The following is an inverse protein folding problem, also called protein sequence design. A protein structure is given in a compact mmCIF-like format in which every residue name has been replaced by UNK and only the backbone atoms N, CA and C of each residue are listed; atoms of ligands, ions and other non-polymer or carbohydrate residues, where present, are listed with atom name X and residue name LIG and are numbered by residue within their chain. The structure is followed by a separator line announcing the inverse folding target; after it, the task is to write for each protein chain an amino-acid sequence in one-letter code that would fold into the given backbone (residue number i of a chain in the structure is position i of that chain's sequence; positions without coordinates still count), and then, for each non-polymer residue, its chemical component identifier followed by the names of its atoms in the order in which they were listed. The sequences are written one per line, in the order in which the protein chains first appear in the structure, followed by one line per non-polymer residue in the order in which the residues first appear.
data_IF_225805198067
#
_entry.id   IF_225805198067
#
_cell.length_a   1.000
_cell.length_b   1.000
_cell.length_c   1.000
_cell.angle_alpha   90.00
_cell.angle_beta   90.00
_cell.angle_gamma   90.00
#
_symmetry.space_group_name_H-M   'P 1'
#
loop_
_entity.id
_entity.type
_entity.pdbx_description
1 polymer ?
#
# COMPACT_ATOMS: atom_id res chain seq x y z
N UNK A 1 -18.27 -2.37 9.79
CA UNK A 1 -18.32 -2.10 8.50
C UNK A 1 -16.69 -1.78 8.23
N UNK A 2 -16.38 -2.10 7.24
CA UNK A 2 -14.53 -2.40 6.54
C UNK A 2 -14.67 -1.33 5.93
N UNK A 3 -13.56 -0.16 6.11
CA UNK A 3 -13.90 0.83 5.47
C UNK A 3 -12.65 0.88 4.45
N UNK A 4 -12.80 1.37 3.33
CA UNK A 4 -11.90 1.28 2.19
C UNK A 4 -10.95 2.33 2.79
N UNK A 5 -9.39 2.46 2.73
CA UNK A 5 -8.51 2.82 2.78
C UNK A 5 -7.79 3.07 1.39
N UNK A 6 -7.15 3.94 0.90
CA UNK A 6 -6.47 4.56 -0.31
C UNK A 6 -5.05 5.28 0.37
N UNK A 7 -3.89 4.06 -0.01
CA UNK A 7 -2.71 4.22 0.40
C UNK A 7 -2.09 5.02 -1.20
N UNK A 8 -1.53 6.14 -1.56
CA UNK A 8 -0.88 6.69 -1.75
C UNK A 8 0.62 6.12 -1.82
N UNK A 9 1.47 5.47 -2.30
CA UNK A 9 2.63 5.07 -2.19
C UNK A 9 3.49 5.68 -2.15
N UNK A 10 3.76 6.61 -3.27
CA UNK A 10 4.98 7.13 -3.34
C UNK A 10 4.47 8.24 -1.98
N UNK A 11 3.57 8.70 -1.60
CA UNK A 11 3.44 10.01 -0.45
C UNK A 11 4.44 9.37 1.22
N UNK A 12 4.67 7.57 1.12
CA UNK A 12 5.32 6.96 2.16
C UNK A 12 6.88 7.88 2.37
N UNK A 13 7.37 7.80 0.89
CA UNK A 13 8.35 8.26 0.86
C UNK A 13 8.77 10.05 0.06
N UNK A 14 7.64 10.64 -0.35
CA UNK A 14 7.79 12.08 -0.73
C UNK A 14 7.37 12.83 0.20
N UNK A 15 8.11 13.98 0.41
CA UNK A 15 7.50 14.76 1.59
C UNK A 15 6.86 16.39 0.38
N UNK A 16 6.18 17.39 1.19
CA UNK A 16 5.63 18.35 1.03
C UNK A 16 6.64 19.22 0.19
N UNK A 17 8.21 19.25 0.40
CA UNK A 17 9.30 19.82 -0.11
C UNK A 17 10.30 19.49 -1.47
N UNK A 18 9.74 18.04 -1.48
CA UNK A 18 10.65 17.40 -1.94
C UNK A 18 9.81 16.33 -2.55
N UNK A 19 10.17 15.95 -4.08
CA UNK A 19 10.04 14.43 -4.23
C UNK A 19 11.14 13.52 -4.48
N UNK A 20 11.54 13.17 -3.68
CA UNK A 20 12.27 12.07 -3.20
C UNK A 20 12.52 10.39 -3.75
N UNK A 21 13.15 9.98 -4.09
CA UNK A 21 13.08 8.56 -4.67
C UNK A 21 13.35 7.65 -3.55
N UNK A 22 12.56 6.91 -3.62
CA UNK A 22 12.50 5.37 -2.28
C UNK A 22 13.50 4.77 -2.08
N UNK A 23 14.14 4.96 -1.67
CA UNK A 23 15.67 4.14 -0.73
C UNK A 23 15.04 2.78 0.49
N UNK A 24 15.87 1.66 -0.58
CA UNK A 24 15.66 0.61 0.22
C UNK A 24 16.51 0.91 1.63
N UNK A 25 17.39 1.62 2.23
CA UNK A 25 17.71 1.84 3.12
C UNK A 25 17.03 2.62 4.51
N UNK A 26 15.54 2.68 3.65
CA UNK A 26 14.39 3.36 4.42
C UNK A 26 13.34 2.47 4.56
N UNK A 27 13.31 1.43 3.75
CA UNK A 27 12.09 0.29 3.76
C UNK A 27 11.48 -0.15 4.94
N UNK A 28 11.94 -0.42 5.80
CA UNK A 28 11.39 -0.78 7.26
C UNK A 28 10.33 0.60 7.95
N UNK A 29 10.62 2.10 7.46
CA UNK A 29 9.49 2.65 7.78
C UNK A 29 8.89 2.78 6.80
N UNK A 30 9.10 2.81 5.43
CA UNK A 30 8.14 2.93 4.85
C UNK A 30 7.02 1.77 4.70
N UNK A 31 7.28 0.47 5.35
CA UNK A 31 6.71 -0.79 5.87
C UNK A 31 5.74 0.32 6.98
N UNK A 32 6.17 0.26 7.67
CA UNK A 32 5.73 0.85 9.25
C UNK A 32 4.43 1.77 9.30
N UNK A 33 5.04 2.88 8.02
CA UNK A 33 3.65 3.94 7.64
C UNK A 33 2.84 3.23 6.72
N UNK A 34 2.77 2.44 6.01
CA UNK A 34 1.92 1.40 5.52
C UNK A 34 1.24 1.02 6.47
N UNK A 35 1.70 0.08 7.00
CA UNK A 35 0.93 -0.98 7.69
C UNK A 35 0.08 0.18 8.97
N UNK A 36 0.42 1.15 9.69
CA UNK A 36 -0.83 1.92 10.15
C UNK A 36 -1.66 2.69 9.11
N UNK A 37 -1.38 3.24 8.28
CA UNK A 37 -2.60 3.68 7.42
C UNK A 37 -3.67 3.13 7.35
N UNK A 38 -2.82 1.53 7.01
CA UNK A 38 -3.86 0.31 6.60
C UNK A 38 -4.90 -0.01 7.94
N UNK A 39 -4.39 0.04 8.97
CA UNK A 39 -5.18 -0.40 9.86
C UNK A 39 -5.09 -1.98 9.76
N UNK A 40 -6.22 -2.29 10.98
CA UNK A 40 -6.76 -3.66 10.86
C UNK A 40 -8.08 -3.89 10.21
N UNK A 41 -8.17 -5.23 9.85
CA UNK A 41 -9.15 -5.84 8.78
C UNK A 41 -9.42 -5.00 7.60
N UNK A 42 -9.07 -3.88 7.43
CA UNK A 42 -9.84 -2.83 5.90
C UNK A 42 -9.61 -3.21 4.88
N UNK A 43 -10.33 -2.99 3.93
CA UNK A 43 -10.16 -3.47 2.38
C UNK A 43 -9.03 -2.06 2.10
N UNK A 44 -8.10 -2.16 1.17
CA UNK A 44 -6.64 -1.57 1.60
C UNK A 44 -6.86 -1.05 -0.51
N UNK A 45 -6.36 -0.04 -0.78
CA UNK A 45 -6.10 0.27 -2.13
C UNK A 45 -4.54 0.59 -2.07
N UNK A 46 -3.95 0.09 -3.23
CA UNK A 46 -2.39 0.58 -2.82
C UNK A 46 -2.42 1.34 -4.71
N UNK A 47 -1.88 2.39 -4.71
CA UNK A 47 -1.74 3.49 -6.02
C UNK A 47 -0.50 4.41 -5.72
N UNK A 48 -0.86 5.11 -6.61
CA UNK A 48 0.43 6.27 -7.18
C UNK A 48 1.89 5.18 -7.93
N UNK A 49 2.67 6.46 -8.09
CA UNK A 49 4.18 6.26 -8.69
C UNK A 49 5.00 5.59 -7.49
N UNK A 50 5.91 4.00 -7.79
CA UNK A 50 6.27 3.73 -7.11
C UNK A 50 7.50 2.69 -7.49
N UNK A 51 8.59 2.28 -7.03
CA UNK A 51 9.04 1.39 -7.42
C UNK A 51 8.47 0.20 -7.27
N UNK A 52 8.30 -0.86 -8.14
CA UNK A 52 7.82 -2.53 -7.98
C UNK A 52 8.33 -3.20 -6.48
N UNK A 53 9.52 -3.12 -6.49
CA UNK A 53 10.02 -3.76 -5.26
C UNK A 53 9.21 -3.04 -3.88
N UNK A 54 9.02 -1.87 -4.12
CA UNK A 54 8.21 -1.52 -3.03
C UNK A 54 6.68 -1.75 -2.53
N UNK A 55 6.04 -1.57 -3.54
CA UNK A 55 4.68 -2.42 -4.06
C UNK A 55 4.68 -4.06 -3.37
N UNK A 56 5.37 -4.57 -3.32
CA UNK A 56 5.84 -5.62 -3.27
C UNK A 56 6.22 -6.49 -2.05
N UNK A 57 7.03 -5.51 -1.08
CA UNK A 57 7.24 -5.78 0.51
C UNK A 57 5.62 -5.21 1.27
N UNK A 58 5.27 -4.17 0.59
CA UNK A 58 3.94 -3.61 1.71
C UNK A 58 3.16 -4.39 1.30
N UNK A 59 2.71 -4.60 -0.16
CA UNK A 59 1.56 -6.23 -0.11
C UNK A 59 1.83 -7.04 0.43
N UNK A 60 3.11 -7.91 0.54
CA UNK A 60 3.98 -8.84 1.66
C UNK A 60 3.55 -8.60 3.13
N UNK A 61 3.39 -7.42 3.47
CA UNK A 61 3.68 -6.94 5.06
C UNK A 61 2.10 -6.55 5.47
N UNK A 62 0.94 -6.26 4.63
CA UNK A 62 -0.68 -5.92 4.46
C UNK A 62 -1.35 -7.29 4.32
N UNK A 63 -0.68 -8.69 4.09
CA UNK A 63 -1.29 -9.82 3.56
C UNK A 63 -2.15 -10.31 5.37
N UNK A 64 -1.49 -9.93 6.26
CA UNK A 64 -1.84 -10.38 7.91
C UNK A 64 -2.70 -9.38 8.94
N UNK A 65 -3.10 -8.59 7.60
CA UNK A 65 -3.24 -6.97 8.09
C UNK A 65 -4.72 -6.38 7.93
N UNK A 66 -4.18 -6.52 6.45
CA UNK A 66 -5.80 -5.79 5.47
C UNK A 66 -6.86 -7.05 5.14
N UNK A 67 -7.82 -7.07 5.09
CA UNK A 67 -8.77 -8.58 4.39
C UNK A 67 -8.79 -8.53 3.26
N UNK A 68 -8.56 -7.36 2.47
CA UNK A 68 -8.57 -7.75 1.14
C UNK A 68 -7.49 -6.31 0.79
N UNK A 69 -6.71 -6.40 -0.32
CA UNK A 69 -5.31 -5.72 -1.04
C UNK A 69 -5.82 -5.42 -2.26
N UNK A 70 -5.98 -4.65 -2.81
CA UNK A 70 -6.24 -4.06 -4.36
C UNK A 70 -4.84 -3.34 -4.75
N UNK A 71 -4.25 -3.36 -6.13
CA UNK A 71 -3.67 -2.76 -6.73
C UNK A 71 -4.27 -1.77 -7.88
N UNK A 72 -4.56 -0.24 -7.92
CA UNK A 72 -5.13 0.37 -8.59
C UNK A 72 -4.26 1.26 -9.64
N UNK A 73 -3.84 1.43 -10.79
CA UNK A 73 -3.58 2.47 -11.62
C UNK A 73 -4.72 2.87 -12.82
N UNK A 74 -4.35 4.08 -13.44
CA UNK A 74 -4.75 4.38 -14.45
C UNK A 74 -4.87 3.24 -15.66
N UNK A 75 -4.02 2.38 -15.83
CA UNK A 75 -3.83 1.66 -17.44
C UNK A 75 -4.77 0.23 -17.07
N UNK A 76 -4.20 -0.16 -15.72
CA UNK A 76 -5.27 -1.77 -14.73
C UNK A 76 -6.42 -1.50 -14.86
N UNK A 77 -6.46 -0.30 -13.83
CA UNK A 77 -7.59 -0.29 -13.24
C UNK A 77 -7.61 -1.15 -11.86
N UNK A 78 -8.58 -1.26 -10.95
CA UNK A 78 -8.26 -2.20 -10.21
C UNK A 78 -7.96 -3.68 -10.35
N UNK A 79 -6.73 -4.03 -9.77
CA UNK A 79 -6.62 -5.13 -9.72
C UNK A 79 -6.49 -5.77 -8.07
N UNK A 80 -7.13 -7.08 -8.04
CA UNK A 80 -7.33 -8.04 -6.58
C UNK A 80 -5.82 -8.80 -6.62
N UNK A 81 -5.34 -8.38 -4.89
CA UNK A 81 -3.72 -9.21 -4.87
C UNK A 81 -4.21 -10.10 -4.01
N UNK A 82 -4.61 -9.63 -2.85
CA UNK A 82 -5.94 -11.11 -2.07
C UNK A 82 -7.27 -10.35 -1.88
N UNK A 83 -8.14 -11.26 -1.66
CA UNK A 83 -9.15 -11.41 -0.83
C UNK A 83 -9.22 -12.53 0.08
N UNK A 84 -9.73 -12.31 1.79
CA UNK A 84 -9.87 -12.90 2.68
C UNK A 84 -11.17 -12.86 3.07
N UNK A 85 -11.95 -12.24 2.20
CA UNK A 85 -13.60 -12.02 2.86
C UNK A 85 -13.74 -13.57 2.84
N UNK A 86 -14.91 -14.23 3.61
CA UNK A 86 -15.44 -15.49 3.70
C UNK A 86 -16.44 -15.98 3.04
N UNK A 87 -17.34 -14.48 2.22
CA UNK A 87 -18.24 -14.30 1.36
C UNK A 87 -18.31 -14.77 -0.20
#
# INVERSE_FOLDING_TARGET
MDKQIIINVNKLFTTSKNKDIAKLAKLDTYISKAKALAGEGNEVILTGQAPVWLYLKIAHALHGKARKLIYRSPVTGDVVIFDHSPD
#
